data_IF_633553879711
#
_entry.id   IF_633553879711
#
_cell.length_a   1.000
_cell.length_b   1.000
_cell.length_c   1.000
_cell.angle_alpha   90.00
_cell.angle_beta   90.00
_cell.angle_gamma   90.00
#
_symmetry.space_group_name_H-M   'P 1'
#
loop_
_entity.id
_entity.type
_entity.pdbx_description
1 polymer ?
#
# COMPACT_ATOMS: atom_id res chain seq x y z
N UNK A 1 -2.04 -23.70 -0.93
CA UNK A 1 -1.73 -23.73 0.40
C UNK A 1 -2.76 -23.19 0.66
N UNK A 2 -3.34 -24.10 1.76
CA UNK A 2 -4.18 -23.97 2.62
C UNK A 2 -3.66 -23.02 4.00
N UNK A 3 -4.79 -21.81 4.33
CA UNK A 3 -4.14 -20.96 5.36
C UNK A 3 -3.42 -21.15 6.38
N UNK A 4 -3.22 -22.57 6.60
CA UNK A 4 -2.52 -23.42 7.97
C UNK A 4 -1.41 -22.79 8.22
N UNK A 5 -0.52 -23.08 6.54
CA UNK A 5 0.63 -22.96 6.39
C UNK A 5 1.42 -21.65 6.35
N UNK A 6 0.61 -20.30 6.32
CA UNK A 6 1.14 -18.93 6.46
C UNK A 6 1.23 -18.72 7.78
N UNK A 7 2.34 -18.30 7.78
CA UNK A 7 3.08 -17.95 8.94
C UNK A 7 3.63 -15.92 9.04
N UNK A 8 3.68 -15.96 8.08
CA UNK A 8 5.13 -14.39 7.87
C UNK A 8 4.24 -13.61 6.78
N UNK A 9 3.81 -12.57 6.61
CA UNK A 9 3.26 -12.10 5.75
C UNK A 9 3.86 -10.51 5.63
N UNK A 10 4.31 -10.03 4.21
CA UNK A 10 4.86 -8.67 3.76
C UNK A 10 3.78 -7.83 3.89
N UNK A 11 3.93 -6.65 4.01
CA UNK A 11 2.65 -5.62 3.94
C UNK A 11 3.24 -4.58 3.45
N UNK A 12 2.59 -3.96 2.57
CA UNK A 12 2.57 -2.76 1.35
C UNK A 12 1.80 -2.12 1.27
N UNK A 13 1.76 -0.84 1.42
CA UNK A 13 0.39 0.42 0.89
C UNK A 13 0.96 1.43 -0.06
N UNK A 14 0.56 2.08 -0.56
CA UNK A 14 0.13 3.49 -1.11
C UNK A 14 1.92 3.58 -1.80
N UNK A 15 2.02 2.42 -2.98
CA UNK A 15 3.06 2.38 -3.70
C UNK A 15 2.70 3.52 -4.74
N UNK A 16 2.01 4.08 -5.13
CA UNK A 16 1.74 5.58 -5.90
C UNK A 16 2.61 5.57 -7.03
N UNK A 17 2.53 4.60 -8.17
CA UNK A 17 3.71 4.37 -9.20
C UNK A 17 4.93 4.82 -9.03
N UNK A 18 5.66 4.72 -8.03
CA UNK A 18 7.07 4.84 -7.46
C UNK A 18 8.00 3.37 -7.36
N UNK A 19 8.29 2.80 -8.43
CA UNK A 19 8.91 1.50 -9.09
C UNK A 19 10.35 1.64 -8.56
N UNK A 20 11.17 2.66 -8.10
CA UNK A 20 12.23 2.68 -7.42
C UNK A 20 12.40 2.31 -5.98
N UNK A 21 11.24 2.68 -5.26
CA UNK A 21 10.82 2.36 -4.06
C UNK A 21 10.11 1.05 -3.85
N UNK A 22 9.57 0.36 -4.71
CA UNK A 22 9.07 -0.56 -4.97
C UNK A 22 9.80 -1.87 -4.83
N UNK A 23 10.99 -1.70 -5.99
CA UNK A 23 12.04 -2.68 -6.04
C UNK A 23 12.80 -2.62 -4.56
N UNK A 24 13.22 -1.42 -4.36
CA UNK A 24 13.78 -0.90 -3.32
C UNK A 24 13.26 -2.55 -1.73
N UNK A 25 11.94 -1.86 -1.43
CA UNK A 25 10.99 -3.05 -0.85
C UNK A 25 10.80 -4.26 -1.00
N UNK A 26 10.91 -4.77 -2.29
CA UNK A 26 10.72 -6.29 -2.44
C UNK A 26 12.19 -6.85 -2.15
N UNK A 27 13.18 -5.92 -2.47
CA UNK A 27 14.80 -6.89 -2.54
C UNK A 27 14.83 -6.83 -1.25
N UNK A 28 14.49 -5.71 0.19
CA UNK A 28 14.72 -5.53 1.20
C UNK A 28 14.19 -6.45 2.25
N UNK A 29 12.76 -6.85 1.37
CA UNK A 29 11.85 -8.09 2.52
C UNK A 29 12.57 -8.82 3.17
N UNK A 30 12.52 -9.77 3.77
CA UNK A 30 12.57 -11.02 4.25
C UNK A 30 12.06 -12.11 3.24
N UNK A 31 12.48 -13.10 3.18
CA UNK A 31 11.32 -14.29 2.91
C UNK A 31 10.38 -14.12 3.69
N UNK A 32 9.29 -14.13 2.83
CA UNK A 32 7.92 -14.17 3.56
C UNK A 32 7.09 -15.47 3.02
N UNK A 33 6.07 -15.83 3.55
CA UNK A 33 5.33 -16.79 2.89
C UNK A 33 4.14 -15.97 1.69
N UNK A 34 3.58 -14.91 1.84
CA UNK A 34 2.53 -13.65 1.07
C UNK A 34 3.55 -12.86 1.18
N UNK A 35 2.54 -11.70 0.48
CA UNK A 35 2.77 -10.28 0.32
C UNK A 35 1.67 -9.46 0.11
N UNK A 36 0.94 -8.97 0.82
CA UNK A 36 -0.27 -8.12 0.83
C UNK A 36 0.06 -6.91 0.53
N UNK A 37 -1.25 -6.03 -0.45
CA UNK A 37 -0.85 -4.82 -0.70
C UNK A 37 -2.47 -3.95 -0.27
N UNK A 38 -2.19 -2.86 0.92
CA UNK A 38 -3.46 -2.17 0.72
C UNK A 38 -3.98 -0.92 -0.21
N UNK A 39 -3.43 -1.30 -1.33
CA UNK A 39 -3.95 -0.48 -1.79
C UNK A 39 -2.96 0.64 -2.82
N UNK A 40 -3.65 1.77 -3.51
CA UNK A 40 -2.98 2.71 -4.24
C UNK A 40 -1.40 2.03 -4.86
N UNK A 41 -1.59 1.17 -5.71
CA UNK A 41 -0.64 1.11 -6.73
C UNK A 41 -0.24 2.07 -7.91
N UNK A 42 -1.22 2.64 -8.11
CA UNK A 42 -1.16 3.81 -9.21
C UNK A 42 -1.50 5.05 -8.37
N UNK A 43 -0.87 6.34 -8.85
CA UNK A 43 -1.43 7.70 -7.97
C UNK A 43 -0.03 8.32 -7.93
N UNK A 44 -0.07 9.79 -8.12
CA UNK A 44 1.33 10.45 -7.60
C UNK A 44 3.08 10.25 -8.45
N UNK A 45 3.23 9.07 -9.16
CA UNK A 45 4.22 9.00 -9.83
C UNK A 45 4.42 8.41 -11.01
N UNK A 46 5.47 8.58 -11.60
CA UNK A 46 5.21 8.07 -12.99
C UNK A 46 5.61 6.83 -13.84
N UNK A 47 5.39 5.88 -13.18
CA UNK A 47 5.55 4.40 -13.35
C UNK A 47 4.42 3.59 -13.04
N UNK A 48 3.25 4.02 -13.47
CA UNK A 48 1.76 3.28 -13.42
C UNK A 48 1.96 1.71 -13.94
N UNK A 49 2.51 2.03 -15.46
CA UNK A 49 2.67 0.40 -15.61
C UNK A 49 3.52 -0.51 -15.19
N UNK A 50 4.52 -0.26 -15.00
CA UNK A 50 6.03 -0.93 -14.32
C UNK A 50 5.30 -1.51 -12.89
N UNK A 51 4.80 -0.48 -11.88
CA UNK A 51 3.92 -0.87 -10.93
C UNK A 51 3.26 -1.98 -11.06
N UNK A 52 1.62 -1.75 -11.52
CA UNK A 52 1.17 -2.45 -11.61
C UNK A 52 1.39 -4.22 -11.65
N UNK A 53 2.22 -4.21 -12.94
CA UNK A 53 3.00 -5.39 -13.39
C UNK A 53 3.97 -5.64 -12.65
N UNK A 54 4.35 -5.27 -11.87
CA UNK A 54 5.42 -5.65 -11.25
C UNK A 54 4.71 -6.29 -9.58
N UNK A 55 3.76 -6.11 -9.27
CA UNK A 55 2.66 -6.47 -7.92
C UNK A 55 2.12 -7.96 -8.38
N UNK A 56 1.94 -7.65 -10.08
CA UNK A 56 1.01 -8.76 -10.31
C UNK A 56 2.33 -10.10 -10.52
N UNK A 57 3.61 -9.59 -10.74
CA UNK A 57 4.26 -10.82 -11.06
C UNK A 57 4.63 -10.79 -9.38
N UNK A 58 4.89 -10.50 -8.82
CA UNK A 58 4.80 -10.70 -7.16
C UNK A 58 3.80 -11.47 -6.76
N UNK A 59 2.64 -11.81 -7.32
CA UNK A 59 1.94 -12.33 -6.85
C UNK A 59 0.95 -11.75 -5.35
N UNK A 60 1.04 -10.23 -5.35
CA UNK A 60 0.49 -9.51 -4.05
C UNK A 60 -0.77 -9.84 -4.30
N UNK A 61 -1.67 -10.23 -3.07
CA UNK A 61 -3.16 -10.08 -2.68
C UNK A 61 -3.64 -8.57 -2.27
N UNK A 62 -4.17 -7.88 -3.54
CA UNK A 62 -3.98 -6.87 -3.40
C UNK A 62 -5.63 -5.96 -3.02
N UNK A 63 -5.78 -5.04 -2.53
CA UNK A 63 -7.08 -4.13 -2.27
C UNK A 63 -7.22 -2.66 -3.12
N UNK A 64 -8.27 -2.23 -3.63
CA UNK A 64 -8.20 -1.24 -4.06
C UNK A 64 -7.39 -0.01 -3.18
N UNK A 65 -7.22 0.82 -3.58
CA UNK A 65 -7.20 2.24 -3.16
C UNK A 65 -8.04 3.23 -3.76
N UNK A 66 -8.02 4.19 -3.73
CA UNK A 66 -8.78 5.32 -3.57
C UNK A 66 -7.68 6.23 -4.97
N UNK A 67 -6.77 5.65 -4.90
CA UNK A 67 -6.16 6.54 -6.87
C UNK A 67 -6.31 5.41 -7.65
N UNK A 68 -6.26 4.16 -7.19
CA UNK A 68 -6.88 3.67 -7.92
C UNK A 68 -8.35 3.19 -8.52
N UNK A 69 -8.94 3.79 -7.85
CA UNK A 69 -10.50 3.95 -7.93
C UNK A 69 -10.78 4.60 -8.84
N UNK A 70 -10.15 5.77 -8.56
CA UNK A 70 -10.34 6.82 -9.05
C UNK A 70 -10.45 6.85 -10.93
N UNK A 71 -9.58 5.98 -10.99
CA UNK A 71 -9.49 5.62 -12.67
C UNK A 71 -10.78 5.65 -13.47
N UNK A 72 -11.84 4.91 -12.29
CA UNK A 72 -12.95 4.25 -13.14
C UNK A 72 -14.03 4.96 -12.56
N UNK A 73 -14.06 5.74 -11.13
CA UNK A 73 -14.91 6.51 -10.41
C UNK A 73 -14.63 7.92 -11.13
N UNK A 74 -15.97 8.83 -11.06
CA UNK A 74 -16.63 10.31 -11.11
C UNK A 74 -15.95 10.70 -9.63
N UNK A 75 -14.78 10.56 -9.52
CA UNK A 75 -14.18 11.21 -8.43
C UNK A 75 -12.79 12.21 -8.93
N UNK A 76 -12.62 13.19 -7.27
CA UNK A 76 -11.42 14.13 -8.06
C UNK A 76 -10.56 13.32 -8.54
N UNK A 77 -10.53 13.76 -9.76
CA UNK A 77 -8.84 13.22 -10.63
C UNK A 77 -7.69 13.79 -9.98
N UNK A 78 -7.08 13.54 -9.81
CA UNK A 78 -5.61 14.40 -9.50
C UNK A 78 -5.14 13.48 -11.42
N UNK A 79 -3.59 15.04 -11.30
CA UNK A 79 -3.29 14.90 -12.60
C UNK A 79 -2.49 13.33 -13.12
N UNK A 80 -2.08 12.86 -11.95
CA UNK A 80 -1.90 11.55 -11.39
C UNK A 80 -2.31 10.58 -11.98
N UNK A 81 -3.28 10.65 -11.67
CA UNK A 81 -4.44 9.27 -11.97
C UNK A 81 -5.23 9.87 -13.38
N UNK A 82 -5.15 10.74 -13.96
CA UNK A 82 -5.02 10.89 -15.42
C UNK A 82 -3.98 10.35 -16.45
N UNK A 83 -2.63 10.93 -15.68
CA UNK A 83 -2.00 10.23 -16.45
C UNK A 83 -1.74 8.66 -16.37
N UNK A 84 -1.99 7.75 -15.46
CA UNK A 84 -2.14 6.75 -15.11
C UNK A 84 -3.44 6.21 -15.91
N UNK A 85 -4.75 6.58 -16.22
CA UNK A 85 -5.62 6.11 -16.73
C UNK A 85 -5.32 6.30 -18.36
N UNK A 86 -4.42 6.85 -19.06
CA UNK A 86 -4.04 7.38 -20.11
C UNK A 86 -2.89 6.37 -20.59
N UNK A 87 -1.95 6.22 -19.84
CA UNK A 87 -1.24 5.07 -20.13
C UNK A 87 -1.09 3.63 -19.90
N UNK A 88 -1.78 3.63 -18.96
CA UNK A 88 -2.23 2.46 -18.57
C UNK A 88 -3.33 1.50 -19.62
N UNK A 89 -2.30 -0.07 -20.24
CA UNK A 89 -3.37 -0.82 -21.04
C UNK A 89 -4.58 -1.36 -20.55
N UNK A 90 -5.80 -2.02 -21.59
CA UNK A 90 -7.05 -2.10 -21.40
C UNK A 90 -6.69 -3.19 -20.16
N UNK A 91 -5.68 -4.48 -20.30
CA UNK A 91 -5.91 -4.92 -19.12
C UNK A 91 -5.23 -5.26 -17.85
N UNK A 92 -4.75 -3.96 -18.28
CA UNK A 92 -4.18 -3.19 -16.58
C UNK A 92 -5.14 -2.46 -15.69
N UNK A 93 -5.99 -2.08 -17.10
CA UNK A 93 -7.02 -1.62 -15.94
C UNK A 93 -8.19 -2.45 -15.43
N UNK A 94 -8.12 -3.57 -15.97
CA UNK A 94 -9.57 -4.44 -16.34
C UNK A 94 -8.96 -4.97 -14.64
N UNK A 95 -7.54 -5.52 -14.75
CA UNK A 95 -7.46 -5.91 -13.19
C UNK A 95 -7.24 -4.90 -11.86
N UNK A 96 -6.75 -3.65 -12.18
CA UNK A 96 -7.19 -2.91 -11.48
C UNK A 96 -8.31 -2.84 -10.83
N UNK A 97 -9.33 -2.61 -11.94
CA UNK A 97 -11.16 -2.24 -11.43
C UNK A 97 -11.35 -3.55 -10.79
N UNK A 98 -11.10 -4.89 -10.87
CA UNK A 98 -11.22 -6.14 -10.30
C UNK A 98 -10.37 -6.00 -9.36
N UNK A 99 -10.07 -5.66 -8.41
CA UNK A 99 -9.39 -5.22 -7.03
C UNK A 99 -10.43 -5.15 -6.02
N UNK A 100 -10.74 -5.96 -4.89
CA UNK A 100 -11.98 -5.77 -3.82
C UNK A 100 -11.37 -4.53 -3.31
N UNK A 101 -12.33 -3.83 -2.38
CA UNK A 101 -12.56 -2.76 -1.78
C UNK A 101 -11.60 -3.55 -0.28
N UNK A 102 -12.21 -4.79 -0.27
CA UNK A 102 -11.44 -5.63 1.48
C UNK A 102 -11.18 -6.70 0.70
N UNK A 103 -10.02 -7.50 1.65
CA UNK A 103 -9.74 -8.63 1.79
C UNK A 103 -9.96 -9.25 3.11
N UNK A 104 -9.93 -10.70 3.05
CA UNK A 104 -10.33 -11.59 4.47
C UNK A 104 -9.32 -12.58 4.31
N UNK A 105 -7.91 -12.49 5.34
CA UNK A 105 -7.29 -13.86 4.66
C UNK A 105 -6.30 -14.65 5.20
N UNK A 106 -6.17 -16.16 4.77
CA UNK A 106 -5.39 -16.83 5.82
C UNK A 106 -6.03 -17.12 7.21
N UNK A 107 -7.38 -17.89 6.54
CA UNK A 107 -8.52 -18.54 7.47
C UNK A 107 -9.12 -17.08 8.21
N UNK A 108 -9.53 -15.89 7.73
CA UNK A 108 -10.07 -15.11 8.59
C UNK A 108 -9.19 -14.51 9.56
N UNK A 109 -8.15 -14.47 9.30
CA UNK A 109 -6.92 -13.92 10.93
C UNK A 109 -6.48 -12.30 10.36
N UNK A 110 -6.37 -12.27 9.07
CA UNK A 110 -5.63 -11.01 8.17
C UNK A 110 -6.84 -10.39 7.54
N UNK A 111 -7.70 -9.30 7.71
CA UNK A 111 -8.40 -8.56 7.18
C UNK A 111 -7.56 -7.40 6.80
N UNK A 112 -7.74 -7.26 5.26
CA UNK A 112 -7.32 -5.72 4.41
C UNK A 112 -8.07 -4.60 4.03
N UNK A 113 -7.68 -3.63 4.23
CA UNK A 113 -8.77 -2.34 3.80
C UNK A 113 -7.31 -1.45 3.18
N UNK A 114 -8.07 -0.40 2.35
CA UNK A 114 -7.46 0.85 1.81
C UNK A 114 -7.24 1.93 3.16
N UNK A 115 -8.61 2.50 3.62
CA UNK A 115 -8.38 3.57 4.45
C UNK A 115 -9.19 3.07 5.43
N UNK A 116 -10.36 3.09 5.90
CA UNK A 116 -10.95 2.41 7.08
C UNK A 116 -12.08 1.24 6.56
N UNK A 117 -12.29 0.23 7.55
CA UNK A 117 -13.06 -1.08 7.40
C UNK A 117 -14.91 -0.40 7.16
N UNK A 118 -15.13 0.65 7.24
CA UNK A 118 -16.30 0.81 6.54
C UNK A 118 -16.53 1.88 5.55
N UNK A 119 -15.23 2.24 5.16
CA UNK A 119 -14.71 3.60 4.04
C UNK A 119 -13.08 3.49 3.97
N UNK A 120 -13.47 2.77 2.46
CA UNK A 120 -12.14 2.98 1.84
C UNK A 120 -11.33 4.58 1.31
N UNK A 121 -12.10 5.62 1.69
CA UNK A 121 -11.79 6.74 1.53
C UNK A 121 -11.14 7.29 3.15
N UNK A 122 -11.79 6.70 3.84
CA UNK A 122 -11.79 7.59 5.18
C UNK A 122 -9.90 7.01 5.57
N UNK A 123 -9.52 8.29 6.17
CA UNK A 123 -8.67 8.13 7.10
C UNK A 123 -8.43 7.42 8.17
N UNK A 124 -7.33 6.69 8.46
CA UNK A 124 -7.55 5.91 9.84
C UNK A 124 -6.46 6.05 10.64
N UNK A 125 -6.10 7.34 11.77
CA UNK A 125 -4.81 7.59 12.19
C UNK A 125 -4.83 6.88 13.22
N UNK A 126 -3.50 6.69 13.70
CA UNK A 126 -2.96 5.70 15.06
C UNK A 126 -3.76 6.08 15.70
N UNK A 127 -4.28 7.40 16.62
CA UNK A 127 -5.06 7.57 17.64
C UNK A 127 -6.42 6.86 17.57
N UNK A 128 -7.12 6.51 16.46
CA UNK A 128 -8.35 5.79 16.20
C UNK A 128 -7.88 4.55 15.95
N UNK A 129 -6.60 3.87 16.13
CA UNK A 129 -6.74 2.57 16.58
C UNK A 129 -7.46 1.92 17.88
N UNK A 130 -8.76 0.97 17.69
CA UNK A 130 -9.64 0.44 18.84
C UNK A 130 -9.74 -0.56 18.69
N UNK A 131 -10.35 -1.46 19.30
CA UNK A 131 -11.15 -3.08 18.73
C UNK A 131 -11.97 -2.70 18.28
N UNK A 132 -12.40 -1.70 18.01
CA UNK A 132 -14.01 -1.59 17.73
C UNK A 132 -13.88 -1.51 15.85
N UNK A 133 -12.94 -1.67 15.53
CA UNK A 133 -12.30 -1.77 14.31
C UNK A 133 -12.19 -2.85 13.67
N UNK A 134 -12.32 -4.30 14.31
CA UNK A 134 -11.83 -5.29 14.25
C UNK A 134 -13.13 -6.05 14.46
N UNK A 135 -13.66 -7.15 13.58
CA UNK A 135 -14.77 -7.99 13.37
C UNK A 135 -15.00 -9.55 13.37
N UNK A 136 -13.51 -9.66 14.39
CA UNK A 136 -13.44 -11.24 14.50
C UNK A 136 -11.96 -11.68 14.14
N UNK A 137 -11.03 -10.93 13.40
CA UNK A 137 -9.93 -11.13 12.87
C UNK A 137 -9.31 -10.64 14.34
N UNK A 138 -7.68 -11.35 13.87
CA UNK A 138 -6.80 -10.81 14.34
C UNK A 138 -6.20 -9.48 14.37
N UNK A 139 -5.74 -9.37 13.12
CA UNK A 139 -5.13 -8.28 12.41
C UNK A 139 -5.60 -7.99 11.63
N UNK A 140 -5.88 -6.29 11.73
CA UNK A 140 -6.63 -5.51 10.69
C UNK A 140 -5.08 -4.90 10.18
N UNK A 141 -5.06 -4.73 8.27
CA UNK A 141 -4.34 -3.57 7.53
C UNK A 141 -4.57 -2.44 7.18
N UNK A 142 -4.71 -1.46 7.29
CA UNK A 142 -4.74 -0.41 6.72
C UNK A 142 -3.70 0.58 5.65
N UNK A 143 -3.85 1.26 5.01
CA UNK A 143 -3.12 2.45 4.47
C UNK A 143 -3.34 3.25 4.16
N UNK A 144 -3.31 4.50 3.07
CA UNK A 144 -3.91 5.99 2.64
C UNK A 144 -3.66 6.73 3.63
N UNK A 145 -3.24 6.95 5.08
CA UNK A 145 -2.70 8.05 5.76
C UNK A 145 -0.93 7.96 5.20
N UNK A 146 -0.35 7.06 5.02
CA UNK A 146 1.13 6.97 4.81
C UNK A 146 1.78 7.43 5.69
N UNK A 147 1.03 7.30 6.62
CA UNK A 147 2.41 7.22 8.14
C UNK A 147 2.02 5.72 8.53
N UNK A 148 3.53 5.59 8.87
CA UNK A 148 3.84 3.82 9.82
C UNK A 148 3.55 3.83 11.05
N UNK A 149 2.27 2.94 11.37
CA UNK A 149 2.03 2.77 12.64
C UNK A 149 1.36 1.53 13.21
N UNK A 150 1.39 1.04 13.97
CA UNK A 150 1.01 -0.40 14.63
C UNK A 150 0.77 -0.45 16.19
N UNK A 151 -0.82 -0.98 16.53
CA UNK A 151 -1.34 -0.50 18.30
C UNK A 151 -1.45 -2.37 18.39
N UNK A 152 -1.42 -2.98 19.01
CA UNK A 152 -2.06 -3.79 19.47
C UNK A 152 -3.38 -3.06 20.34
N UNK A 153 -4.41 -3.54 20.52
CA UNK A 153 -5.87 -3.28 20.65
C UNK A 153 -6.47 -4.19 21.97
N UNK A 154 -5.78 -5.40 21.45
CA UNK A 154 -5.97 -6.68 22.49
C UNK A 154 -5.09 -7.43 22.61
N UNK A 155 -5.42 -8.53 23.62
CA UNK A 155 -4.33 -9.50 23.94
C UNK A 155 -3.53 -10.38 22.60
N UNK A 156 -4.68 -10.40 21.61
CA UNK A 156 -4.34 -10.90 20.68
C UNK A 156 -5.04 -10.06 19.11
N UNK A 157 -5.01 -9.54 19.08
CA UNK A 157 -5.31 -8.02 18.23
C UNK A 157 -4.69 -6.84 17.60
N UNK A 158 -4.49 -6.90 16.53
CA UNK A 158 -3.31 -5.41 15.98
C UNK A 158 -3.55 -5.19 14.74
N UNK A 159 -4.00 -3.32 14.97
CA UNK A 159 -3.93 -2.70 13.89
C UNK A 159 -2.25 -2.38 13.16
N UNK A 160 -2.35 -2.43 12.17
CA UNK A 160 -1.61 -2.13 11.33
C UNK A 160 -1.74 -0.96 9.90
N UNK A 161 -0.77 0.09 10.06
CA UNK A 161 -0.62 0.60 8.84
C UNK A 161 0.72 0.28 8.69
N UNK A 162 1.17 -0.26 7.35
CA UNK A 162 3.08 -0.44 7.01
C UNK A 162 3.67 0.82 6.65
N UNK A 163 2.85 1.95 6.54
CA UNK A 163 3.22 3.29 5.96
C UNK A 163 3.07 3.09 4.37
N UNK A 164 3.86 4.19 3.92
CA UNK A 164 3.94 3.89 2.35
C UNK A 164 5.07 3.94 1.82
N UNK A 165 4.96 2.94 0.59
CA UNK A 165 6.15 2.60 -0.12
C UNK A 165 6.74 4.11 -0.53
N UNK A 166 5.64 4.53 -1.86
CA UNK A 166 6.06 5.04 -2.65
C UNK A 166 5.81 6.79 -2.37
N UNK A 167 5.42 7.45 -1.55
CA UNK A 167 4.66 8.27 -0.80
C UNK A 167 4.96 8.84 0.76
N UNK A 168 5.96 8.63 1.77
CA UNK A 168 6.09 8.71 2.83
C UNK A 168 5.41 9.80 3.11
N UNK A 169 5.02 9.66 4.25
CA UNK A 169 3.90 11.20 4.98
C UNK A 169 4.10 11.62 6.37
N UNK A 170 5.32 10.66 7.13
CA UNK A 170 6.13 10.76 8.60
C UNK A 170 7.20 11.67 8.96
N UNK A 171 7.44 12.02 8.14
CA UNK A 171 9.15 13.25 8.17
C UNK A 171 10.13 11.89 7.54
N UNK A 172 10.00 10.61 7.48
CA UNK A 172 10.84 10.00 7.48
C UNK A 172 10.97 9.41 5.50
N UNK A 173 12.17 10.15 4.80
CA UNK A 173 11.74 9.95 3.18
C UNK A 173 11.84 8.60 2.85
N UNK A 174 12.41 7.49 3.87
CA UNK A 174 12.49 6.33 3.43
C UNK A 174 11.48 5.67 3.29
N UNK A 175 10.95 4.66 1.94
CA UNK A 175 9.92 3.76 1.82
C UNK A 175 9.29 2.67 2.94
N UNK A 176 8.43 2.46 3.37
CA UNK A 176 8.24 2.32 4.79
C UNK A 176 7.32 0.41 4.30
N UNK A 177 7.47 -0.19 4.60
CA UNK A 177 6.91 -1.78 4.76
C UNK A 177 6.90 -2.31 6.19
N UNK A 178 6.08 -3.13 6.24
CA UNK A 178 5.99 -4.50 7.72
C UNK A 178 6.02 -6.21 7.22
N UNK A 179 6.36 -6.53 8.23
CA UNK A 179 6.53 -7.71 8.23
C UNK A 179 5.78 -8.24 9.53
N UNK A 180 4.34 -9.03 9.29
CA UNK A 180 3.63 -9.76 10.10
C UNK A 180 3.91 -11.02 10.56
N UNK A 181 3.68 -11.64 11.73
CA UNK A 181 4.05 -12.85 12.21
C UNK A 181 2.53 -13.48 12.61
N UNK A 182 1.88 -13.83 12.23
CA UNK A 182 0.13 -14.47 12.06
C UNK A 182 0.20 -15.36 13.25
N UNK A 183 0.91 -16.05 13.58
CA UNK A 183 0.53 -17.01 14.89
C UNK A 183 1.13 -16.34 16.36
N UNK A 184 1.90 -15.19 16.13
CA UNK A 184 2.40 -14.48 17.38
C UNK A 184 1.53 -13.55 17.26
N UNK A 185 0.94 -12.63 16.38
CA UNK A 185 -0.01 -11.43 16.10
C UNK A 185 1.40 -10.47 16.56
N UNK A 186 2.42 -10.50 15.99
CA UNK A 186 3.41 -9.52 15.97
C UNK A 186 3.42 -9.13 15.00
N UNK A 187 4.67 -7.50 14.64
CA UNK A 187 4.96 -7.05 13.47
C UNK A 187 6.29 -6.46 13.84
N UNK A 188 6.92 -6.05 12.65
CA UNK A 188 7.70 -5.72 12.74
C UNK A 188 7.88 -4.64 11.31
N UNK A 189 8.09 -3.17 11.75
CA UNK A 189 7.78 -2.26 11.36
C UNK A 189 9.27 -1.81 10.19
N UNK A 190 9.50 -1.23 8.92
CA UNK A 190 11.04 -1.51 8.42
C UNK A 190 10.77 -0.24 7.51
N UNK A 191 11.84 0.19 7.34
CA UNK A 191 12.41 0.69 5.94
C UNK A 191 13.14 1.14 5.73
N UNK A 192 13.53 0.90 4.27
CA UNK A 192 14.37 1.05 3.37
C UNK A 192 15.01 2.73 2.13
N UNK A 193 15.88 2.57 2.42
CA UNK A 193 16.23 3.93 1.27
C UNK A 193 16.37 3.11 -0.68
N UNK A 194 15.47 4.52 -1.40
CA UNK A 194 15.88 4.38 -2.10
C UNK A 194 15.92 5.28 -3.43
N UNK A 195 15.90 5.28 -5.03
CA UNK A 195 16.84 6.59 -5.55
C UNK A 195 15.31 7.59 -5.45
N UNK A 196 15.19 8.34 -4.82
CA UNK A 196 14.68 9.68 -5.28
C UNK A 196 14.91 10.65 -6.10
N UNK A 197 16.24 10.67 -6.93
CA UNK A 197 16.40 11.43 -7.89
C UNK A 197 16.34 11.09 -9.16
N UNK A 198 15.94 9.35 -8.96
CA UNK A 198 15.73 8.50 -10.39
C UNK A 198 14.09 8.96 -10.58
N UNK A 199 13.59 9.02 -9.32
CA UNK A 199 11.93 9.05 -9.47
C UNK A 199 11.71 10.67 -10.04
N UNK A 200 12.41 11.80 -9.11
CA UNK A 200 12.23 13.59 -9.53
C UNK A 200 12.65 13.67 -11.60
N UNK A 201 13.42 12.76 -11.94
CA UNK A 201 13.74 13.20 -13.32
C UNK A 201 12.79 12.47 -13.79
N UNK A 202 12.48 11.30 -13.83
CA UNK A 202 11.85 10.44 -14.81
C UNK A 202 10.23 11.33 -14.35
N UNK A 203 10.11 11.66 -13.23
CA UNK A 203 8.71 12.52 -13.16
C UNK A 203 8.37 13.80 -14.03
N UNK A 204 9.77 14.35 -14.29
CA UNK A 204 9.85 15.86 -14.73
C UNK A 204 9.51 15.35 -16.34
N UNK A 205 9.77 14.04 -17.07
CA UNK A 205 9.23 13.53 -18.30
C UNK A 205 7.54 13.19 -18.30
N UNK A 206 7.11 13.28 -17.27
CA UNK A 206 5.21 13.30 -17.36
C UNK A 206 4.48 14.37 -17.02
N UNK A 207 3.17 14.71 -17.37
CA UNK A 207 2.63 15.96 -17.21
C UNK A 207 2.07 16.26 -15.46
N UNK A 208 2.93 14.56 -15.08
CA UNK A 208 2.17 14.85 -13.42
C UNK A 208 2.63 15.95 -12.82
N UNK A 209 2.64 17.15 -12.00
CA UNK A 209 3.17 17.88 -11.29
C UNK A 209 4.04 17.73 -10.54
N UNK A 210 5.32 18.29 -10.39
CA UNK A 210 6.82 18.28 -9.37
C UNK A 210 6.84 18.40 -8.32
N UNK A 211 5.45 18.97 -8.21
CA UNK A 211 5.37 19.19 -6.17
C UNK A 211 5.06 17.57 -5.51
N UNK A 212 5.17 16.67 -6.08
CA UNK A 212 5.35 15.46 -5.61
C UNK A 212 6.38 14.86 -5.58
N UNK A 213 7.41 15.18 -6.16
CA UNK A 213 8.66 14.81 -5.66
C UNK A 213 9.26 15.52 -4.76
N UNK A 214 9.17 16.85 -4.56
CA UNK A 214 9.51 17.69 -3.62
C UNK A 214 9.43 16.99 -2.04
N UNK A 215 7.91 16.25 -1.69
CA UNK A 215 7.51 15.40 -0.83
C UNK A 215 8.71 14.45 -0.05
N UNK A 216 9.12 13.93 -1.60
CA UNK A 216 9.60 12.75 -1.21
C UNK A 216 10.90 13.01 -0.65
N UNK A 217 11.74 13.94 -0.85
CA UNK A 217 12.79 14.39 0.00
C UNK A 217 12.68 14.14 1.72
N UNK A 218 11.74 14.82 2.12
CA UNK A 218 11.50 15.20 3.66
C UNK A 218 10.03 14.12 3.69
N UNK A 219 9.82 13.37 3.22
CA UNK A 219 8.42 12.75 3.87
C UNK A 219 7.24 13.59 4.12
N UNK A 220 6.76 14.16 2.89
CA UNK A 220 5.53 15.30 3.46
C UNK A 220 4.26 15.22 2.64
#
# INVERSE_FOLDING_TARGET
MTGSDINTVGLISDIHANLPALEAVLADMPTVDAIVNAGDVVGYGPWPIECVERIQEAQCHSVLGNHDASLFEDLYFHESDKYAAEVLSPSQKEWLQALPHQLLLFDDRLRVVHGHPESHFQYTEESAFDVSLLDGESILVLGHTHKQAAKHVGDNQLIVNPGSVGQPRDGDPRAAYAVVDLNKVSVSLKRVVYDIDCYTQQLTKTPIPNDNARRLYVGE
#
